data_IF_873897873686
#
_entry.id   IF_873897873686
#
_cell.length_a   1.000
_cell.length_b   1.000
_cell.length_c   1.000
_cell.angle_alpha   90.00
_cell.angle_beta   90.00
_cell.angle_gamma   90.00
#
_symmetry.space_group_name_H-M   'P 1'
#
loop_
_entity.id
_entity.type
_entity.pdbx_description
1 polymer ?
#
# COMPACT_ATOMS: atom_id res chain seq x y z
N UNK A 1 -12.23 19.69 15.13
CA UNK A 1 -11.89 19.56 13.89
C UNK A 1 -13.20 18.87 13.41
N UNK A 2 -13.60 19.25 11.87
CA UNK A 2 -14.64 18.91 11.53
C UNK A 2 -14.38 17.15 11.05
N UNK A 3 -15.07 16.43 11.38
CA UNK A 3 -14.93 14.74 11.51
C UNK A 3 -15.28 14.31 10.04
N UNK A 4 -16.06 14.97 9.60
CA UNK A 4 -16.68 14.88 8.28
C UNK A 4 -15.53 14.69 6.66
N UNK A 5 -14.38 16.26 7.31
CA UNK A 5 -13.16 17.42 6.63
C UNK A 5 -12.19 16.14 6.35
N UNK A 6 -12.48 15.28 8.03
CA UNK A 6 -11.48 14.87 8.41
C UNK A 6 -11.15 13.08 7.71
N UNK A 7 -12.20 12.55 7.72
CA UNK A 7 -12.81 11.58 6.72
C UNK A 7 -12.60 11.55 5.31
N UNK A 8 -13.01 12.35 4.99
CA UNK A 8 -13.19 12.73 3.19
C UNK A 8 -11.31 12.79 3.40
N UNK A 9 -10.55 13.55 3.71
CA UNK A 9 -9.18 13.58 3.95
C UNK A 9 -8.70 12.35 3.97
N UNK A 10 -8.91 11.78 4.96
CA UNK A 10 -8.65 10.46 5.35
C UNK A 10 -8.73 9.19 4.19
N UNK A 11 -9.95 9.20 3.68
CA UNK A 11 -10.35 8.27 2.19
C UNK A 11 -9.55 8.69 0.97
N UNK A 12 -9.15 10.03 0.79
CA UNK A 12 -8.49 10.65 -0.11
C UNK A 12 -6.94 9.92 0.01
N UNK A 13 -6.52 10.10 1.04
CA UNK A 13 -5.08 9.35 1.14
C UNK A 13 -4.85 8.10 0.79
N UNK A 14 -5.86 7.05 1.67
CA UNK A 14 -5.91 5.79 1.23
C UNK A 14 -5.96 5.42 -0.10
N UNK A 15 -7.07 5.93 -0.77
CA UNK A 15 -7.37 5.43 -2.26
C UNK A 15 -6.21 5.68 -3.13
N UNK A 16 -5.66 7.16 -2.59
CA UNK A 16 -4.24 7.52 -3.86
C UNK A 16 -3.22 6.33 -3.22
N UNK A 17 -2.73 5.96 -2.34
CA UNK A 17 -1.80 4.75 -1.63
C UNK A 17 -2.52 3.36 -2.34
N UNK A 18 -3.85 3.12 -2.05
CA UNK A 18 -3.89 1.76 -2.81
C UNK A 18 -4.25 1.85 -4.14
N UNK A 19 -4.05 2.76 -5.08
CA UNK A 19 -4.15 2.55 -6.71
C UNK A 19 -2.73 2.70 -6.95
N UNK A 20 -1.89 3.53 -6.29
CA UNK A 20 -0.32 3.65 -6.47
C UNK A 20 -0.13 2.14 -6.40
N UNK A 21 -0.17 1.76 -5.18
CA UNK A 21 0.20 0.50 -4.88
C UNK A 21 0.06 -0.74 -5.60
N UNK A 22 -1.31 -0.79 -6.50
CA UNK A 22 -1.81 -1.71 -6.72
C UNK A 22 -1.00 -1.67 -8.39
N UNK A 23 -0.58 -0.20 -9.25
CA UNK A 23 -0.32 -0.17 -10.42
C UNK A 23 0.99 -0.80 -10.56
N UNK A 24 2.21 -0.40 -9.41
CA UNK A 24 3.20 -0.82 -9.24
C UNK A 24 3.66 -2.38 -9.10
N UNK A 25 2.52 -2.95 -8.46
CA UNK A 25 2.59 -4.73 -8.17
C UNK A 25 1.95 -5.22 -9.32
N UNK A 26 1.62 -5.23 -10.17
CA UNK A 26 0.83 -5.09 -11.28
C UNK A 26 1.54 -4.97 -12.40
N UNK A 27 2.75 -4.10 -12.65
CA UNK A 27 3.56 -3.12 -13.60
C UNK A 27 5.22 -4.63 -12.89
N UNK A 28 5.26 -4.87 -11.43
CA UNK A 28 7.03 -5.82 -11.73
C UNK A 28 6.17 -6.88 -12.10
N UNK A 29 4.56 -7.36 -11.07
CA UNK A 29 4.36 -8.87 -11.93
C UNK A 29 4.68 -8.99 -13.73
N UNK A 30 3.82 -8.01 -14.38
CA UNK A 30 3.93 -8.15 -16.06
C UNK A 30 5.57 -7.79 -16.48
N UNK A 31 6.11 -7.38 -16.00
CA UNK A 31 7.77 -7.09 -16.71
C UNK A 31 8.43 -8.18 -16.17
N UNK A 32 7.61 -9.37 -15.27
CA UNK A 32 8.68 -10.56 -15.19
C UNK A 32 9.37 -10.46 -14.26
N UNK A 33 9.85 -9.48 -13.16
CA UNK A 33 10.83 -9.01 -12.63
C UNK A 33 10.63 -10.25 -11.09
N UNK A 34 9.30 -10.68 -11.11
CA UNK A 34 9.01 -11.68 -9.83
C UNK A 34 9.81 -13.62 -9.89
N UNK A 35 11.04 -13.14 -8.61
CA UNK A 35 11.56 -14.49 -8.80
C UNK A 35 10.90 -15.28 -8.58
N UNK A 36 10.63 -16.67 -8.80
CA UNK A 36 9.81 -18.10 -8.57
C UNK A 36 8.21 -17.55 -8.57
N UNK A 37 7.40 -17.85 -7.71
CA UNK A 37 5.65 -18.23 -7.78
C UNK A 37 5.62 -17.35 -6.82
N UNK A 38 6.13 -16.47 -6.02
CA UNK A 38 5.59 -15.80 -4.87
C UNK A 38 6.12 -14.42 -4.86
N UNK A 39 4.91 -13.37 -4.56
CA UNK A 39 5.26 -12.21 -4.71
C UNK A 39 5.08 -11.48 -2.51
N UNK A 40 6.44 -11.30 -2.15
CA UNK A 40 6.48 -10.93 -0.95
C UNK A 40 6.47 -9.27 -0.98
N UNK A 41 5.48 -8.85 -0.48
CA UNK A 41 5.16 -7.40 -0.38
C UNK A 41 4.89 -6.63 1.30
N UNK A 42 5.56 -5.68 1.37
CA UNK A 42 5.35 -4.82 2.56
C UNK A 42 5.35 -3.57 2.33
N UNK A 43 4.45 -3.01 3.48
CA UNK A 43 4.15 -1.86 2.86
C UNK A 43 4.35 -1.15 4.89
N UNK A 44 4.72 0.49 4.93
CA UNK A 44 4.88 0.69 5.96
C UNK A 44 3.99 2.07 5.69
N UNK A 45 3.44 2.11 7.19
CA UNK A 45 2.48 3.50 7.12
C UNK A 45 3.23 4.64 8.17
N UNK A 46 3.91 5.66 8.84
CA UNK A 46 4.42 6.32 9.31
C UNK A 46 3.73 7.81 9.59
N UNK A 47 3.93 8.56 10.75
CA UNK A 47 3.94 9.67 10.39
C UNK A 47 5.08 10.28 11.62
N UNK A 48 5.54 11.70 10.69
CA UNK A 48 6.60 12.45 11.98
C UNK A 48 6.25 13.00 12.84
N UNK A 49 4.96 13.44 13.22
CA UNK A 49 4.38 14.11 14.01
C UNK A 49 3.33 13.80 15.03
N UNK A 50 3.40 11.81 14.77
CA UNK A 50 2.90 10.84 15.41
C UNK A 50 3.52 9.71 15.77
N UNK A 51 3.18 8.90 17.02
CA UNK A 51 3.57 8.00 16.90
C UNK A 51 2.83 6.84 16.53
N UNK A 52 3.03 7.11 14.89
CA UNK A 52 2.56 6.56 13.84
C UNK A 52 3.70 5.38 13.33
N UNK A 53 3.59 3.78 13.94
CA UNK A 53 4.56 2.79 12.67
C UNK A 53 4.01 1.80 12.95
N UNK A 54 2.98 1.54 11.75
CA UNK A 54 1.84 0.48 11.21
C UNK A 54 2.58 -0.42 9.82
N UNK A 55 3.30 -1.47 9.72
CA UNK A 55 3.72 -2.13 8.94
C UNK A 55 2.70 -3.45 8.72
N UNK A 56 2.19 -3.90 7.40
CA UNK A 56 1.59 -4.65 6.48
C UNK A 56 2.21 -5.57 5.72
N UNK A 57 2.66 -6.77 5.86
CA UNK A 57 3.10 -8.02 5.14
C UNK A 57 2.17 -8.81 4.53
N UNK A 58 2.44 -8.91 3.33
CA UNK A 58 1.42 -10.31 2.65
C UNK A 58 1.99 -10.91 1.69
N UNK A 59 2.07 -11.84 1.45
CA UNK A 59 2.55 -13.33 0.21
C UNK A 59 1.53 -13.19 -0.75
N UNK A 60 1.61 -12.82 -1.95
CA UNK A 60 0.64 -13.33 -3.04
C UNK A 60 1.38 -14.56 -4.04
N UNK A 61 0.44 -15.46 -4.18
CA UNK A 61 0.68 -16.34 -5.37
C UNK A 61 0.56 -15.73 -6.76
N UNK A 62 1.49 -15.92 -7.40
CA UNK A 62 1.46 -15.61 -8.71
C UNK A 62 1.39 -17.19 -9.92
N UNK A 63 0.82 -18.39 -9.34
CA UNK A 63 0.71 -19.53 -9.59
C UNK A 63 -0.42 -19.41 -10.65
#
# INVERSE_FOLDING_TARGET
MDEESFNIALRKFLKIVGITSQREIERVVREGKVEGKQLKLRMTLTAENAPLNHIVEETIDLS
#
